data_IF_507806764281
#
_entry.id   IF_507806764281
#
_cell.length_a   1.000
_cell.length_b   1.000
_cell.length_c   1.000
_cell.angle_alpha   90.00
_cell.angle_beta   90.00
_cell.angle_gamma   90.00
#
_symmetry.space_group_name_H-M   'P 1'
#
loop_
_entity.id
_entity.type
_entity.pdbx_description
1 polymer ?
#
# COMPACT_ATOMS: atom_id res chain seq x y z
N UNK A 1 20.27 56.42 -20.80
CA UNK A 1 20.74 56.85 -19.64
C UNK A 1 19.76 57.95 -18.62
N UNK A 2 20.31 59.30 -19.64
CA UNK A 2 19.43 59.82 -18.95
C UNK A 2 17.73 59.97 -18.78
N UNK A 3 16.81 59.50 -19.52
CA UNK A 3 15.88 59.40 -19.31
C UNK A 3 15.13 58.17 -18.35
N UNK A 4 15.73 57.05 -17.74
CA UNK A 4 15.56 56.53 -17.14
C UNK A 4 15.78 56.76 -15.46
N UNK A 5 16.76 57.88 -15.36
CA UNK A 5 16.90 58.47 -14.28
C UNK A 5 15.63 59.85 -14.24
N UNK A 6 15.13 60.59 -14.82
CA UNK A 6 13.75 61.20 -14.77
C UNK A 6 12.74 61.01 -14.55
N UNK A 7 12.81 58.90 -15.17
CA UNK A 7 11.35 58.49 -14.69
C UNK A 7 11.79 57.64 -13.23
N UNK A 8 12.63 57.38 -12.70
CA UNK A 8 12.66 57.26 -11.42
C UNK A 8 12.29 58.21 -10.55
N UNK A 9 12.99 59.27 -10.91
CA UNK A 9 12.53 60.92 -10.21
C UNK A 9 11.24 60.74 -9.57
N UNK A 10 10.59 60.53 -10.96
CA UNK A 10 8.85 61.11 -10.98
C UNK A 10 8.17 59.94 -9.85
N UNK A 11 8.65 58.68 -9.88
CA UNK A 11 7.84 57.66 -9.05
C UNK A 11 8.46 57.88 -7.78
N UNK A 12 9.61 58.38 -7.29
CA UNK A 12 10.43 58.64 -6.19
C UNK A 12 9.53 60.00 -5.56
N UNK A 13 9.42 60.96 -6.67
CA UNK A 13 8.34 61.93 -5.72
C UNK A 13 6.63 61.47 -5.99
N UNK A 14 5.86 60.40 -6.53
CA UNK A 14 4.59 60.35 -5.93
C UNK A 14 4.80 59.49 -4.92
N UNK A 15 5.42 58.04 -4.59
CA UNK A 15 5.90 57.84 -3.75
C UNK A 15 6.13 58.59 -1.79
N UNK A 16 6.51 59.55 -2.16
CA UNK A 16 6.96 59.95 -1.35
C UNK A 16 5.81 61.39 -0.80
N UNK A 17 5.31 61.99 -2.13
CA UNK A 17 3.77 62.08 -1.95
C UNK A 17 2.78 61.48 -1.28
N UNK A 18 3.01 59.87 -1.27
CA UNK A 18 1.80 59.47 -0.54
C UNK A 18 2.26 58.55 0.91
N UNK A 19 3.42 58.81 1.24
CA UNK A 19 4.14 58.78 2.32
C UNK A 19 3.66 59.63 3.20
N UNK A 20 3.72 60.88 2.65
CA UNK A 20 3.36 62.08 3.41
C UNK A 20 1.63 62.38 3.43
N UNK A 21 0.93 61.81 2.40
CA UNK A 21 -0.17 61.67 2.89
C UNK A 21 -0.85 60.78 4.01
N UNK A 22 -0.53 59.51 3.81
CA UNK A 22 -0.42 58.79 4.83
C UNK A 22 0.03 58.97 6.25
N UNK A 23 0.92 59.64 6.25
CA UNK A 23 1.53 60.52 7.56
C UNK A 23 0.68 61.51 8.16
N UNK A 24 0.04 62.50 7.42
CA UNK A 24 -0.91 63.44 7.39
C UNK A 24 -2.17 62.37 8.24
N UNK A 25 -2.30 61.63 7.64
CA UNK A 25 -3.85 60.34 8.09
C UNK A 25 -3.12 60.22 9.68
N UNK A 26 -2.27 59.41 9.81
CA UNK A 26 -1.81 58.55 10.69
C UNK A 26 -2.14 59.97 11.70
N UNK A 27 -1.35 61.00 11.35
CA UNK A 27 -1.10 62.08 12.60
C UNK A 27 -2.07 62.90 13.15
N UNK A 28 -3.07 62.94 12.75
CA UNK A 28 -4.70 63.41 12.62
C UNK A 28 -5.59 62.13 13.22
N UNK A 29 -5.52 60.58 13.10
CA UNK A 29 -5.82 60.03 14.24
C UNK A 29 -5.62 59.33 15.58
N UNK A 30 -3.95 59.94 15.14
CA UNK A 30 -3.35 60.08 16.92
C UNK A 30 -4.12 61.11 17.22
N UNK A 31 -4.31 62.14 16.57
CA UNK A 31 -4.14 63.06 17.59
C UNK A 31 -5.97 63.27 18.16
N UNK A 32 -6.75 62.64 17.66
CA UNK A 32 -8.51 62.20 17.85
C UNK A 32 -8.32 61.12 18.79
N UNK A 33 -7.26 60.27 19.00
CA UNK A 33 -7.31 59.14 20.08
C UNK A 33 -6.49 60.38 21.36
N UNK A 34 -5.53 60.96 21.32
CA UNK A 34 -5.22 61.85 22.90
C UNK A 34 -6.00 62.58 22.96
N UNK A 35 -7.00 63.48 21.89
CA UNK A 35 -8.34 63.84 22.45
C UNK A 35 -9.58 62.90 23.24
N UNK A 36 -9.44 61.75 23.10
CA UNK A 36 -10.16 60.67 23.86
C UNK A 36 -11.09 60.56 22.95
N UNK A 37 -11.50 60.91 21.59
CA UNK A 37 -12.48 60.65 20.38
C UNK A 37 -12.25 59.26 20.17
N UNK A 38 -13.46 58.22 20.46
CA UNK A 38 -13.42 57.14 19.64
C UNK A 38 -13.34 56.77 18.76
N UNK A 39 -12.32 56.03 18.46
CA UNK A 39 -12.16 55.57 16.50
C UNK A 39 -13.41 54.66 16.99
N UNK A 40 -14.34 55.30 15.46
CA UNK A 40 -15.13 53.63 15.39
C UNK A 40 -14.27 52.87 14.93
N UNK A 41 -14.47 51.72 15.26
CA UNK A 41 -13.87 50.52 14.79
C UNK A 41 -14.67 50.42 13.64
N UNK A 42 -13.91 49.74 12.64
CA UNK A 42 -14.38 49.68 11.66
C UNK A 42 -15.74 48.13 11.52
N UNK A 43 -16.59 48.80 11.09
CA UNK A 43 -17.56 47.62 10.83
C UNK A 43 -17.70 46.60 10.89
N UNK A 44 -17.83 45.21 11.70
CA UNK A 44 -17.51 43.77 11.52
C UNK A 44 -17.73 43.39 9.95
N UNK A 45 -16.66 42.81 9.88
CA UNK A 45 -16.73 42.45 8.40
C UNK A 45 -18.45 41.85 8.60
N UNK A 46 -18.38 41.93 6.99
CA UNK A 46 -20.02 40.97 6.54
C UNK A 46 -19.55 39.52 6.83
N UNK A 47 -20.71 37.92 7.13
CA UNK A 47 -20.39 37.51 7.59
C UNK A 47 -19.72 36.78 6.26
N UNK A 48 -18.29 35.89 6.84
CA UNK A 48 -18.11 35.24 5.26
C UNK A 48 -19.22 34.40 4.69
N UNK A 49 -19.46 34.25 3.18
CA UNK A 49 -19.93 33.62 2.63
C UNK A 49 -19.68 32.05 2.34
N UNK A 50 -19.74 31.64 3.45
CA UNK A 50 -18.80 30.36 2.83
C UNK A 50 -19.23 29.28 1.71
N UNK A 51 -18.40 28.73 0.93
CA UNK A 51 -18.82 27.47 -0.36
C UNK A 51 -19.19 26.19 0.78
N UNK A 52 -20.42 25.53 0.17
CA UNK A 52 -20.71 24.04 1.27
C UNK A 52 -20.11 22.76 0.30
N UNK A 53 -19.83 21.86 1.03
CA UNK A 53 -19.23 21.02 0.60
C UNK A 53 -20.03 19.93 -0.17
N UNK A 54 -19.65 19.41 -1.38
CA UNK A 54 -20.56 18.86 -2.61
C UNK A 54 -20.19 17.27 -2.34
N UNK A 55 -21.07 16.21 -1.77
CA UNK A 55 -20.83 15.28 -1.21
C UNK A 55 -21.87 14.12 -1.73
N UNK A 56 -21.37 13.16 -2.36
CA UNK A 56 -21.96 12.28 -2.32
C UNK A 56 -22.46 11.52 -1.07
N UNK A 57 -23.86 11.73 -1.18
CA UNK A 57 -24.18 11.44 0.47
C UNK A 57 -24.46 10.00 0.33
N UNK A 58 -24.88 8.98 -1.04
CA UNK A 58 -25.26 7.54 -0.72
C UNK A 58 -23.99 7.08 -0.72
N UNK A 59 -22.60 7.77 -1.34
CA UNK A 59 -21.07 7.03 -1.02
C UNK A 59 -20.68 7.49 0.28
N UNK A 60 -21.16 8.31 1.27
CA UNK A 60 -20.36 8.85 2.42
C UNK A 60 -21.14 8.09 3.23
N UNK A 61 -22.39 7.87 3.33
CA UNK A 61 -23.28 6.46 4.10
C UNK A 61 -23.27 5.37 3.72
N UNK A 62 -22.54 4.42 2.70
CA UNK A 62 -22.40 3.44 2.30
C UNK A 62 -21.54 2.62 3.51
N UNK A 63 -21.20 1.53 3.43
CA UNK A 63 -19.97 0.68 3.42
C UNK A 63 -19.23 0.62 2.96
N UNK A 64 -17.60 0.23 3.27
CA UNK A 64 -16.69 0.69 2.67
C UNK A 64 -16.36 -0.03 1.32
N UNK A 65 -15.46 -0.18 0.38
CA UNK A 65 -15.80 -1.11 -0.63
C UNK A 65 -14.23 -2.06 -0.49
N UNK A 66 -14.86 -3.14 -1.11
CA UNK A 66 -13.80 -4.20 -0.29
C UNK A 66 -12.96 -4.12 -1.71
N UNK A 67 -11.42 -4.65 -1.01
CA UNK A 67 -10.82 -5.26 -2.16
C UNK A 67 -10.79 -6.13 -2.98
N UNK A 68 -10.73 -6.37 -4.36
CA UNK A 68 -11.08 -7.12 -4.97
C UNK A 68 -10.23 -8.96 -4.84
N UNK A 69 -11.47 -10.20 -4.84
CA UNK A 69 -10.58 -11.36 -4.33
C UNK A 69 -10.41 -12.16 -5.24
N UNK A 70 -10.66 -11.58 -6.91
CA UNK A 70 -10.33 -12.48 -8.01
C UNK A 70 -8.55 -12.41 -8.09
N UNK A 71 -7.91 -13.07 -8.35
CA UNK A 71 -6.75 -13.87 -9.04
C UNK A 71 -6.33 -12.50 -9.68
N UNK A 72 -5.09 -11.97 -9.28
CA UNK A 72 -4.36 -10.99 -10.58
C UNK A 72 -3.89 -11.74 -11.85
N UNK A 73 -3.87 -11.29 -12.83
CA UNK A 73 -3.74 -11.91 -14.25
C UNK A 73 -4.43 -13.32 -14.32
N UNK A 74 -5.34 -13.41 -13.99
CA UNK A 74 -6.32 -14.79 -13.94
C UNK A 74 -7.49 -14.63 -15.29
N UNK A 75 -7.60 -15.76 -15.50
CA UNK A 75 -8.96 -15.41 -16.29
C UNK A 75 -9.80 -14.05 -16.70
N UNK A 76 -10.44 -14.29 -15.07
CA UNK A 76 -11.38 -13.62 -14.78
C UNK A 76 -10.64 -12.28 -14.11
N UNK A 77 -9.75 -11.75 -14.31
CA UNK A 77 -8.80 -10.59 -14.02
C UNK A 77 -9.32 -9.62 -15.57
N UNK A 78 -10.46 -9.08 -15.43
CA UNK A 78 -10.63 -8.52 -17.03
C UNK A 78 -10.11 -7.03 -17.17
N UNK A 79 -8.68 -6.42 -16.75
CA UNK A 79 -7.80 -5.57 -17.01
C UNK A 79 -8.66 -4.31 -16.14
N UNK A 80 -9.51 -4.59 -15.80
CA UNK A 80 -10.42 -2.85 -15.18
C UNK A 80 -10.98 -3.45 -13.63
N UNK A 81 -10.66 -4.20 -13.43
CA UNK A 81 -11.46 -4.94 -11.80
C UNK A 81 -10.50 -4.18 -10.77
N UNK A 82 -9.33 -4.03 -11.04
CA UNK A 82 -8.38 -3.44 -9.76
C UNK A 82 -8.65 -1.81 -10.04
N UNK A 83 -8.50 -1.58 -11.38
CA UNK A 83 -8.67 0.16 -11.17
C UNK A 83 -9.71 0.82 -10.82
N UNK A 84 -10.88 -0.33 -10.79
CA UNK A 84 -12.40 0.48 -11.30
C UNK A 84 -12.49 0.42 -9.41
N UNK A 85 -11.90 -0.90 -8.69
CA UNK A 85 -12.16 -1.11 -7.22
C UNK A 85 -11.35 0.35 -6.41
N UNK A 86 -10.03 0.58 -7.08
CA UNK A 86 -9.45 1.38 -6.73
C UNK A 86 -10.27 2.95 -7.01
N UNK A 87 -10.94 3.08 -7.66
CA UNK A 87 -11.49 4.65 -8.21
C UNK A 87 -12.38 4.82 -7.42
N UNK A 88 -13.47 3.10 -6.92
CA UNK A 88 -14.26 3.39 -6.06
C UNK A 88 -13.97 3.73 -4.70
N UNK A 89 -13.07 3.26 -4.40
CA UNK A 89 -11.66 3.12 -2.45
C UNK A 89 -11.98 4.60 -2.52
N UNK A 90 -11.01 5.83 -3.85
CA UNK A 90 -10.74 6.78 -3.40
C UNK A 90 -12.10 7.38 -3.43
N UNK A 91 -13.25 7.71 -3.82
CA UNK A 91 -14.55 7.99 -4.48
C UNK A 91 -15.06 7.80 -2.85
N UNK A 92 -15.04 6.74 -2.32
CA UNK A 92 -15.92 6.65 -0.63
C UNK A 92 -14.98 7.37 0.16
N UNK A 93 -13.63 7.60 0.28
CA UNK A 93 -12.84 7.85 1.47
C UNK A 93 -12.84 9.63 0.95
N UNK A 94 -12.76 10.00 -0.39
CA UNK A 94 -12.84 11.16 -0.26
C UNK A 94 -14.66 11.32 0.01
N UNK A 95 -15.64 11.13 -0.51
CA UNK A 95 -16.92 11.53 0.48
C UNK A 95 -17.17 11.78 1.86
N UNK A 96 -15.92 10.37 2.72
CA UNK A 96 -15.96 10.40 4.02
C UNK A 96 -15.48 10.98 4.38
N UNK A 97 -14.05 11.93 4.46
CA UNK A 97 -13.57 12.97 4.64
C UNK A 97 -14.70 14.54 4.69
N UNK A 98 -14.95 14.27 3.63
CA UNK A 98 -15.84 15.88 3.26
C UNK A 98 -17.07 15.86 4.29
N UNK A 99 -18.16 14.87 4.17
CA UNK A 99 -18.84 14.46 5.43
C UNK A 99 -18.69 14.62 6.79
N UNK A 100 -17.30 14.32 7.59
CA UNK A 100 -16.67 14.48 8.51
C UNK A 100 -16.19 15.92 8.84
N UNK A 101 -15.76 16.45 7.49
CA UNK A 101 -15.56 17.73 8.20
C UNK A 101 -16.72 18.49 8.29
N UNK A 102 -17.42 18.47 6.94
CA UNK A 102 -18.66 19.25 7.31
C UNK A 102 -19.82 19.19 8.37
N UNK A 103 -19.18 17.79 9.11
CA UNK A 103 -20.12 17.95 10.37
C UNK A 103 -19.36 18.26 11.62
N UNK A 104 -18.36 18.92 11.56
CA UNK A 104 -17.27 19.31 12.32
C UNK A 104 -17.29 20.88 12.36
N UNK A 105 -18.38 21.18 11.28
CA UNK A 105 -18.94 22.38 11.11
C UNK A 105 -17.84 23.59 10.18
N UNK A 106 -17.02 22.94 9.59
CA UNK A 106 -15.46 23.20 8.41
C UNK A 106 -16.23 23.30 7.58
N UNK A 107 -15.90 24.75 6.46
CA UNK A 107 -16.27 25.00 5.74
C UNK A 107 -15.80 24.26 4.28
N UNK A 108 -16.08 24.36 3.14
CA UNK A 108 -14.99 23.48 1.89
C UNK A 108 -14.10 24.59 1.36
N UNK A 109 -14.12 25.91 1.98
CA UNK A 109 -13.14 26.67 1.07
C UNK A 109 -12.10 27.54 2.53
N UNK A 110 -12.36 26.42 4.08
CA UNK A 110 -11.32 26.84 4.56
C UNK A 110 -9.63 26.77 4.55
N UNK A 111 -9.42 27.79 4.41
CA UNK A 111 -7.72 27.90 3.87
C UNK A 111 -7.11 27.00 5.01
N UNK A 112 -5.81 26.71 4.59
CA UNK A 112 -5.41 25.71 5.57
C UNK A 112 -3.71 25.84 5.35
N UNK A 113 -2.78 25.73 6.40
CA UNK A 113 -1.41 25.98 6.09
C UNK A 113 -0.97 25.36 5.53
N UNK A 114 0.32 25.63 4.94
CA UNK A 114 1.22 24.58 3.75
C UNK A 114 1.99 23.65 4.74
N UNK A 115 2.64 24.01 6.47
CA UNK A 115 2.65 23.09 7.36
C UNK A 115 1.98 22.10 7.50
N UNK A 116 0.40 22.09 8.08
CA UNK A 116 -0.49 21.17 7.68
C UNK A 116 -0.49 20.26 6.83
N UNK A 117 -0.45 20.93 5.72
CA UNK A 117 -1.09 20.72 4.63
C UNK A 117 -0.01 19.36 4.46
N UNK A 118 1.51 19.90 4.46
CA UNK A 118 2.98 19.01 4.89
C UNK A 118 3.18 17.73 5.49
N UNK A 119 2.80 18.07 7.26
CA UNK A 119 2.41 17.08 7.69
C UNK A 119 1.47 15.97 7.29
N UNK A 120 0.17 15.82 6.88
CA UNK A 120 -1.12 15.29 6.53
C UNK A 120 0.07 14.55 5.25
N UNK A 121 0.31 15.11 3.97
CA UNK A 121 0.95 14.44 3.20
C UNK A 121 2.12 13.33 3.53
N UNK A 122 2.98 14.24 4.21
CA UNK A 122 4.22 13.28 4.85
C UNK A 122 3.55 11.82 5.77
N UNK A 123 2.19 12.27 6.47
CA UNK A 123 2.09 10.72 6.96
C UNK A 123 1.95 9.82 6.16
N UNK A 124 0.86 10.41 4.69
CA UNK A 124 0.14 9.56 4.27
C UNK A 124 1.00 9.03 3.18
N UNK A 125 2.76 9.71 2.57
CA UNK A 125 3.21 9.17 1.96
C UNK A 125 3.97 8.12 2.62
N UNK A 126 4.26 8.46 3.83
CA UNK A 126 5.24 7.85 5.18
C UNK A 126 4.60 6.42 4.99
N UNK A 127 3.35 6.42 5.13
CA UNK A 127 2.58 4.74 5.61
C UNK A 127 2.04 4.36 4.43
N UNK A 128 1.82 4.90 3.32
CA UNK A 128 1.93 4.02 1.72
C UNK A 128 3.18 3.15 1.65
N UNK A 129 4.40 4.51 1.28
CA UNK A 129 5.79 3.76 1.05
C UNK A 129 5.83 2.32 2.02
N UNK A 130 5.91 2.71 3.08
CA UNK A 130 6.23 1.71 3.73
C UNK A 130 5.32 0.77 4.03
N UNK A 131 3.98 0.54 3.82
CA UNK A 131 3.03 -0.89 3.52
C UNK A 131 3.66 -1.11 1.78
N UNK A 132 3.42 -0.66 0.64
CA UNK A 132 3.87 -1.30 -0.27
C UNK A 132 5.30 -1.91 -0.55
N UNK A 133 6.16 -1.28 0.26
CA UNK A 133 7.68 -1.82 0.36
C UNK A 133 7.63 -3.58 1.40
N UNK A 134 6.65 -3.20 2.41
CA UNK A 134 6.67 -4.57 3.40
C UNK A 134 5.35 -5.58 2.36
N UNK A 135 4.44 -5.07 1.50
CA UNK A 135 4.31 -6.10 0.63
C UNK A 135 5.16 -6.61 -0.43
N UNK A 136 6.02 -6.00 -1.17
CA UNK A 136 7.23 -6.33 -1.65
C UNK A 136 7.70 -7.36 -0.78
N UNK A 137 8.30 -7.41 -0.03
CA UNK A 137 9.24 -7.74 1.01
C UNK A 137 8.51 -9.30 1.24
N UNK A 138 7.42 -9.01 1.38
CA UNK A 138 6.35 -10.33 1.83
C UNK A 138 6.42 -10.99 0.06
N UNK A 139 6.09 -10.58 -1.11
CA UNK A 139 6.03 -11.04 -2.57
C UNK A 139 7.02 -12.22 -2.40
N UNK A 140 8.02 -11.18 -2.33
CA UNK A 140 9.74 -11.63 -2.40
C UNK A 140 10.10 -12.99 -1.57
N UNK A 141 9.51 -12.67 -0.52
CA UNK A 141 9.45 -13.99 0.18
C UNK A 141 9.06 -15.34 0.28
N UNK A 142 7.83 -15.30 -0.29
CA UNK A 142 6.70 -16.03 -0.92
C UNK A 142 7.63 -16.49 -1.87
N UNK A 143 7.84 -15.79 -2.87
CA UNK A 143 8.56 -16.63 -4.00
C UNK A 143 9.78 -17.38 -3.81
N UNK A 144 10.86 -17.08 -2.71
CA UNK A 144 11.26 -17.75 -2.34
C UNK A 144 11.02 -18.79 -1.21
N UNK A 145 10.05 -18.93 -0.77
CA UNK A 145 9.43 -20.46 0.13
C UNK A 145 9.14 -20.85 -1.21
N UNK A 146 8.41 -20.87 -2.32
CA UNK A 146 7.62 -21.44 -3.25
C UNK A 146 9.29 -22.54 -3.93
N UNK A 147 10.26 -21.27 -4.77
CA UNK A 147 10.93 -22.11 -5.19
C UNK A 147 11.76 -22.78 -4.02
N UNK A 148 11.90 -23.31 -2.77
CA UNK A 148 12.32 -24.02 -1.68
C UNK A 148 11.21 -24.65 -1.97
N UNK A 149 10.62 -24.93 -1.55
CA UNK A 149 9.70 -25.87 -1.64
C UNK A 149 9.52 -26.77 -3.06
N UNK A 150 9.76 -25.84 -4.13
CA UNK A 150 9.64 -26.70 -5.50
C UNK A 150 10.97 -27.78 -5.30
N UNK A 151 12.32 -27.28 -4.83
CA UNK A 151 13.41 -28.08 -4.55
C UNK A 151 13.47 -28.90 -3.46
N UNK A 152 12.90 -28.77 -2.81
CA UNK A 152 12.76 -30.08 -1.96
C UNK A 152 11.82 -30.93 -2.10
N UNK A 153 10.65 -30.60 -3.02
CA UNK A 153 10.01 -31.78 -3.42
C UNK A 153 10.84 -32.57 -4.59
N UNK A 154 11.47 -32.04 -5.58
CA UNK A 154 12.54 -32.31 -6.29
C UNK A 154 13.63 -33.32 -5.46
N UNK A 155 13.81 -33.02 -4.94
CA UNK A 155 15.74 -33.56 -4.11
C UNK A 155 14.90 -34.37 -2.97
N UNK A 156 13.36 -34.34 -1.88
CA UNK A 156 13.26 -34.68 -0.65
C UNK A 156 13.19 -36.04 -1.14
N UNK A 157 13.64 -37.07 0.15
CA UNK A 157 13.29 -37.97 0.51
C UNK A 157 11.85 -38.51 1.05
N UNK A 158 11.31 -39.16 0.63
CA UNK A 158 9.61 -39.94 0.74
C UNK A 158 9.92 -41.12 1.35
N UNK A 159 9.13 -41.36 2.73
CA UNK A 159 9.05 -42.66 3.24
C UNK A 159 7.65 -43.15 2.46
N UNK A 160 7.56 -44.37 2.15
CA UNK A 160 6.45 -45.25 0.76
C UNK A 160 6.04 -46.45 1.42
N UNK A 161 6.45 -46.54 3.04
CA UNK A 161 6.13 -47.83 3.41
C UNK A 161 6.44 -49.32 2.90
N UNK A 162 6.02 -50.14 3.31
CA UNK A 162 6.64 -51.57 2.75
C UNK A 162 5.95 -51.51 1.26
N UNK A 163 6.56 -51.93 0.17
CA UNK A 163 6.33 -51.81 -1.32
C UNK A 163 5.24 -52.65 -1.34
N UNK A 164 4.57 -52.03 -2.45
CA UNK A 164 3.26 -52.42 -2.82
C UNK A 164 3.39 -52.44 -4.64
N UNK A 165 3.21 -53.90 -5.16
CA UNK A 165 3.12 -53.98 -6.65
C UNK A 165 2.87 -52.95 -7.45
N UNK A 166 1.21 -52.58 -6.81
CA UNK A 166 0.04 -51.93 -7.72
C UNK A 166 0.64 -50.53 -7.46
N UNK A 167 1.83 -50.03 -6.58
CA UNK A 167 1.96 -48.90 -6.69
C UNK A 167 2.83 -48.06 -7.58
N UNK A 168 2.34 -46.88 -8.29
CA UNK A 168 3.98 -46.02 -8.26
C UNK A 168 4.96 -45.41 -7.59
N UNK A 169 5.90 -45.65 -7.55
CA UNK A 169 6.97 -44.08 -6.59
C UNK A 169 8.03 -43.33 -7.31
N UNK A 170 7.91 -42.18 -7.20
CA UNK A 170 9.06 -41.03 -7.71
C UNK A 170 10.17 -41.34 -6.98
N UNK A 171 11.15 -40.50 -7.66
CA UNK A 171 11.90 -40.50 -7.04
C UNK A 171 12.67 -39.86 -5.42
N UNK A 172 12.94 -40.49 -5.24
CA UNK A 172 13.35 -40.14 -3.54
C UNK A 172 12.57 -40.56 -2.90
N UNK A 173 11.36 -41.70 -3.22
CA UNK A 173 10.86 -42.65 -2.54
C UNK A 173 11.71 -43.15 -1.56
N UNK A 174 11.42 -44.13 -0.46
CA UNK A 174 12.02 -45.02 0.65
C UNK A 174 10.86 -46.03 0.77
N UNK A 175 11.30 -46.99 0.54
CA UNK A 175 10.31 -48.25 1.03
C UNK A 175 11.33 -49.71 1.70
N UNK A 176 10.40 -50.26 2.11
CA UNK A 176 10.62 -51.48 2.95
C UNK A 176 9.89 -52.86 1.48
N UNK A 177 10.95 -53.56 1.24
CA UNK A 177 11.19 -54.57 0.78
C UNK A 177 12.30 -55.78 1.36
N UNK A 178 12.04 -56.66 1.85
CA UNK A 178 12.36 -58.33 2.01
C UNK A 178 13.39 -57.82 3.53
N UNK A 179 12.89 -56.45 4.21
CA UNK A 179 13.39 -56.17 5.01
C UNK A 179 14.24 -55.21 5.23
N UNK A 180 14.64 -55.10 3.86
CA UNK A 180 15.76 -53.91 3.66
C UNK A 180 15.28 -52.46 2.97
N UNK A 181 15.57 -51.69 3.61
CA UNK A 181 15.15 -50.10 3.05
C UNK A 181 15.86 -49.59 1.51
N UNK A 182 14.99 -48.82 0.66
CA UNK A 182 15.70 -48.86 -0.86
C UNK A 182 14.84 -47.80 -1.30
N UNK A 183 15.72 -46.91 -1.82
CA UNK A 183 15.29 -45.63 -1.94
C UNK A 183 15.33 -45.21 -3.95
N UNK A 184 14.07 -44.62 -4.36
CA UNK A 184 13.92 -44.55 -6.26
C UNK A 184 15.05 -43.91 -6.18
N UNK A 185 16.14 -43.64 -6.95
CA UNK A 185 16.84 -43.09 -7.42
C UNK A 185 16.19 -42.54 -8.85
N UNK A 186 15.28 -43.09 -9.41
CA UNK A 186 14.76 -42.59 -10.26
C UNK A 186 12.86 -43.17 -10.47
N UNK A 187 12.14 -42.72 -10.91
CA UNK A 187 10.72 -42.77 -10.58
C UNK A 187 10.41 -44.41 -11.42
N UNK A 188 9.98 -45.26 -10.66
CA UNK A 188 9.48 -46.89 -10.66
C UNK A 188 7.90 -46.69 -10.82
N UNK A 189 7.92 -47.11 -11.97
CA UNK A 189 6.64 -47.28 -12.42
C UNK A 189 5.71 -49.15 -11.63
N UNK A 190 4.25 -49.21 -12.22
CA UNK A 190 3.84 -50.39 -11.70
C UNK A 190 4.17 -51.87 -11.66
N UNK A 191 5.06 -52.04 -10.78
CA UNK A 191 5.77 -53.54 -10.64
C UNK A 191 6.80 -53.78 -10.92
N UNK A 192 7.30 -52.47 -10.52
CA UNK A 192 9.27 -52.52 -10.74
C UNK A 192 9.77 -52.79 -9.33
N UNK A 193 10.09 -53.70 -8.91
CA UNK A 193 10.86 -54.48 -7.46
C UNK A 193 11.91 -54.00 -7.14
N UNK A 194 12.35 -53.23 -6.12
CA UNK A 194 13.49 -53.00 -5.96
C UNK A 194 14.53 -53.84 -5.46
N UNK A 195 14.59 -55.00 -5.99
CA UNK A 195 15.61 -56.02 -5.47
C UNK A 195 15.96 -56.13 -7.43
N UNK A 196 15.11 -56.19 -8.06
CA UNK A 196 15.44 -56.63 -9.50
C UNK A 196 15.62 -55.85 -10.17
N UNK A 197 15.59 -54.42 -10.00
CA UNK A 197 15.73 -53.33 -10.70
C UNK A 197 16.47 -51.95 -10.19
N UNK A 198 17.94 -52.38 -9.81
CA UNK A 198 19.08 -51.49 -9.33
C UNK A 198 19.55 -50.28 -10.52
N UNK A 199 18.74 -50.03 -11.46
CA UNK A 199 18.85 -48.83 -11.98
C UNK A 199 17.80 -47.90 -11.98
N UNK A 200 16.75 -47.91 -11.32
CA UNK A 200 15.88 -47.49 -10.41
C UNK A 200 15.80 -47.53 -8.91
N UNK A 201 16.48 -48.95 -8.76
CA UNK A 201 16.44 -48.72 -6.69
C UNK A 201 17.45 -48.67 -6.49
N UNK A 202 18.49 -48.09 -5.23
CA UNK A 202 19.16 -48.47 -4.66
C UNK A 202 18.95 -48.60 -3.08
N UNK A 203 19.84 -49.68 -2.73
CA UNK A 203 20.04 -49.80 -1.35
C UNK A 203 20.10 -48.84 -0.40
N UNK A 204 19.67 -48.62 0.57
CA UNK A 204 19.56 -47.81 1.85
C UNK A 204 20.51 -48.51 2.78
N UNK A 205 19.45 -48.96 3.36
CA UNK A 205 20.06 -50.00 4.39
C UNK A 205 19.55 -51.29 4.56
N UNK A 206 20.87 -52.21 4.53
CA UNK A 206 20.56 -54.06 4.55
C UNK A 206 19.74 -53.92 5.67
N UNK A 207 19.19 -55.40 5.44
CA UNK A 207 18.10 -55.67 6.46
C UNK A 207 19.08 -56.73 7.49
N UNK A 208 19.12 -56.60 9.03
CA UNK A 208 19.79 -57.27 9.88
C UNK A 208 19.47 -58.82 9.88
N UNK A 209 19.92 -59.47 10.37
CA UNK A 209 19.98 -61.19 10.38
C UNK A 209 18.24 -61.74 10.40
N UNK A 210 17.86 -60.67 11.60
CA UNK A 210 16.07 -60.86 11.58
C UNK A 210 15.12 -59.74 10.83
N UNK A 211 15.82 -59.16 10.01
CA UNK A 211 15.13 -58.12 9.25
C UNK A 211 13.86 -58.65 8.11
N UNK A 212 12.57 -58.02 8.58
CA UNK A 212 11.47 -58.46 7.66
C UNK A 212 10.50 -57.12 7.95
N UNK A 213 9.91 -57.36 6.47
CA UNK A 213 8.83 -56.17 6.30
C UNK A 213 7.58 -56.43 7.04
N UNK A 214 7.31 -55.03 7.02
CA UNK A 214 6.16 -54.96 8.68
C UNK A 214 4.85 -55.72 8.21
N UNK A 215 4.37 -56.54 8.79
CA UNK A 215 3.14 -57.51 8.49
C UNK A 215 2.20 -56.46 8.90
N UNK A 216 1.56 -56.18 7.79
CA UNK A 216 -0.25 -55.11 8.24
C UNK A 216 -0.93 -55.73 8.94
#
# INVERSE_FOLDING_TARGET
>A
MLDQDWTMQQRLKGEISDIQELLGKQRDLRFKVELGEELKQPAPAAPEQHRPWKIDEKLSQSAAPNYPTVSRKSLADDDSTYLDAHKAFKAYWTARWADHFRKGGLPADLKIDLEFASAVEGTIEANHYWAMARCMAIEARLDHLENQTAELEKSGVRYGGVYQRANTYNRGSVVTHLGSAWVAIKDADVGVTPQDSPDIWQLMVKKGHDGKDATR
#
